data_IF_577376431251
#
_entry.id   IF_577376431251
#
_cell.length_a   1.000
_cell.length_b   1.000
_cell.length_c   1.000
_cell.angle_alpha   90.00
_cell.angle_beta   90.00
_cell.angle_gamma   90.00
#
_symmetry.space_group_name_H-M   'P 1'
#
loop_
_entity.id
_entity.type
_entity.pdbx_description
1 polymer ?
#
# COMPACT_ATOMS: atom_id res chain seq x y z
N UNK A 1 -6.34 -17.55 -25.26
CA UNK A 1 -5.14 -17.79 -25.66
C UNK A 1 -4.19 -17.59 -24.63
N UNK A 2 -3.60 -18.21 -23.73
CA UNK A 2 -2.67 -18.63 -23.05
C UNK A 2 -1.36 -17.74 -23.18
N UNK A 3 -1.74 -16.42 -22.29
CA UNK A 3 -0.32 -15.35 -22.65
C UNK A 3 1.11 -16.30 -22.39
N UNK A 4 1.77 -16.22 -22.71
CA UNK A 4 3.15 -16.92 -22.10
C UNK A 4 3.34 -15.78 -20.62
N UNK A 5 3.41 -16.36 -19.84
CA UNK A 5 3.82 -15.90 -18.51
C UNK A 5 5.52 -15.78 -18.27
N UNK A 6 5.83 -14.43 -18.45
CA UNK A 6 6.79 -14.10 -18.67
C UNK A 6 7.63 -14.34 -16.86
N UNK A 7 9.08 -15.01 -17.56
CA UNK A 7 9.61 -16.06 -16.49
C UNK A 7 9.64 -15.20 -15.16
N UNK A 8 8.85 -15.85 -13.99
CA UNK A 8 8.95 -15.56 -12.93
C UNK A 8 10.40 -15.36 -12.29
N UNK A 9 10.29 -14.01 -11.71
CA UNK A 9 11.77 -13.43 -10.72
C UNK A 9 11.62 -13.71 -9.31
N UNK A 10 12.60 -14.29 -9.02
CA UNK A 10 12.52 -14.45 -7.08
C UNK A 10 13.19 -13.49 -7.20
N UNK A 11 12.66 -12.32 -5.98
CA UNK A 11 13.38 -11.56 -5.50
C UNK A 11 14.12 -11.78 -3.94
N UNK A 12 15.22 -11.37 -4.51
CA UNK A 12 16.74 -11.64 -3.29
C UNK A 12 17.04 -10.32 -2.87
N UNK A 13 17.86 -10.37 -2.05
CA UNK A 13 18.93 -9.39 -1.32
C UNK A 13 19.61 -8.88 -2.55
N UNK A 14 20.51 -9.39 -3.58
CA UNK A 14 21.32 -9.45 -4.29
C UNK A 14 20.16 -8.71 -5.97
N UNK A 15 19.16 -9.55 -6.27
CA UNK A 15 17.90 -9.14 -6.80
C UNK A 15 17.75 -7.25 -6.92
N UNK A 16 17.54 -7.28 -5.55
CA UNK A 16 17.14 -5.99 -4.84
C UNK A 16 18.13 -4.78 -5.28
N UNK A 17 19.42 -5.52 -5.00
CA UNK A 17 20.51 -4.00 -5.24
C UNK A 17 21.15 -4.14 -6.62
N UNK A 18 20.58 -4.80 -7.58
CA UNK A 18 20.58 -4.87 -8.60
C UNK A 18 19.79 -3.85 -9.28
N UNK A 19 18.46 -4.05 -9.08
CA UNK A 19 17.23 -2.79 -8.70
C UNK A 19 17.19 -1.70 -7.87
N UNK A 20 18.41 -1.09 -7.65
CA UNK A 20 18.27 -0.30 -6.52
C UNK A 20 17.25 1.03 -6.87
N UNK A 21 17.36 1.44 -5.51
CA UNK A 21 15.93 2.56 -5.55
C UNK A 21 16.69 3.94 -6.03
N UNK A 22 15.79 5.02 -6.65
CA UNK A 22 16.39 6.09 -6.25
C UNK A 22 17.38 6.43 -5.51
N UNK A 23 18.28 7.27 -5.71
CA UNK A 23 18.60 8.09 -4.43
C UNK A 23 17.78 9.02 -4.14
N UNK A 24 17.80 9.33 -2.62
CA UNK A 24 17.32 10.12 -1.86
C UNK A 24 17.34 11.62 -2.36
N UNK A 25 16.83 12.85 -3.23
CA UNK A 25 17.08 14.05 -3.21
C UNK A 25 17.52 14.39 -2.07
N UNK A 26 17.92 16.04 -2.03
CA UNK A 26 18.30 16.63 -0.94
C UNK A 26 17.51 17.27 -0.49
N UNK A 27 17.02 17.31 1.08
CA UNK A 27 16.20 17.77 1.74
C UNK A 27 15.09 17.28 1.52
N UNK A 28 14.47 17.63 2.37
CA UNK A 28 12.77 16.64 2.81
C UNK A 28 11.86 16.66 1.39
N UNK A 29 11.97 18.34 0.35
CA UNK A 29 11.08 17.97 -1.03
C UNK A 29 11.60 16.75 -1.29
N UNK A 30 13.10 17.00 -1.79
CA UNK A 30 13.68 15.82 -2.83
C UNK A 30 12.86 14.47 -2.36
N UNK A 31 12.95 14.28 -1.46
CA UNK A 31 12.32 13.12 -0.43
C UNK A 31 10.78 12.41 -0.74
N UNK A 32 10.14 13.51 -1.40
CA UNK A 32 8.83 13.37 -1.95
C UNK A 32 7.81 13.72 -0.63
N UNK A 33 6.24 14.08 -1.32
CA UNK A 33 5.81 13.68 -0.27
C UNK A 33 4.01 12.83 -0.28
N UNK A 34 4.07 12.43 0.66
CA UNK A 34 2.69 11.29 0.60
C UNK A 34 1.63 11.77 1.20
N UNK A 35 0.64 11.69 0.79
CA UNK A 35 -0.73 11.58 1.26
C UNK A 35 -1.46 10.50 1.54
N UNK A 36 -2.05 10.07 2.65
CA UNK A 36 -2.18 8.74 2.93
C UNK A 36 -4.08 8.89 3.74
N UNK A 37 -4.81 8.55 3.02
CA UNK A 37 -6.23 8.60 3.31
C UNK A 37 -6.95 7.33 3.65
N UNK A 38 -7.85 7.57 4.92
CA UNK A 38 -8.25 6.80 5.82
C UNK A 38 -8.50 6.55 6.98
N UNK A 39 -9.02 5.94 7.73
CA UNK A 39 -9.14 5.90 9.23
C UNK A 39 -10.35 6.23 9.39
N UNK A 40 -11.47 5.21 9.91
CA UNK A 40 -12.64 5.88 10.25
C UNK A 40 -12.46 6.06 11.98
N UNK A 41 -13.69 6.57 12.60
CA UNK A 41 -13.64 6.76 14.07
C UNK A 41 -13.55 5.44 14.70
N UNK A 42 -13.26 4.23 14.43
CA UNK A 42 -13.47 2.83 15.12
C UNK A 42 -11.73 2.24 14.87
N UNK A 43 -11.25 2.27 13.64
CA UNK A 43 -9.67 2.13 12.96
C UNK A 43 -9.13 2.85 12.35
N UNK A 44 -8.58 4.18 13.28
CA UNK A 44 -7.63 5.09 12.96
C UNK A 44 -5.80 4.55 13.35
N UNK A 45 -6.00 3.39 14.15
CA UNK A 45 -4.86 2.89 13.93
C UNK A 45 -4.27 2.18 12.47
N UNK A 46 -5.34 1.89 11.73
CA UNK A 46 -4.37 1.82 10.18
C UNK A 46 -4.08 2.66 9.47
N UNK A 47 -4.74 3.58 9.46
CA UNK A 47 -4.28 5.11 8.93
C UNK A 47 -2.90 5.14 9.22
N UNK A 48 -2.85 5.31 10.94
CA UNK A 48 -1.50 5.62 11.91
C UNK A 48 -0.35 4.94 10.96
N UNK A 49 -0.37 3.63 11.25
CA UNK A 49 0.21 2.31 11.14
C UNK A 49 1.40 2.70 9.21
N UNK A 50 -0.08 3.10 8.43
CA UNK A 50 0.25 3.51 6.91
C UNK A 50 1.29 4.39 6.66
N UNK A 51 0.69 5.72 7.32
CA UNK A 51 1.25 6.59 7.80
C UNK A 51 2.78 7.00 8.10
N UNK A 52 3.05 6.33 8.98
CA UNK A 52 4.03 6.00 9.65
C UNK A 52 5.19 5.08 9.10
N UNK A 53 4.81 4.24 8.19
CA UNK A 53 5.68 3.91 7.69
C UNK A 53 6.33 4.18 6.34
N UNK A 54 5.07 5.04 5.62
CA UNK A 54 5.83 6.55 4.49
C UNK A 54 7.33 6.94 5.17
N UNK A 55 7.22 7.16 6.59
CA UNK A 55 7.98 8.27 6.81
C UNK A 55 9.29 7.48 7.36
N UNK A 56 9.30 5.88 7.89
CA UNK A 56 9.87 5.04 8.21
C UNK A 56 11.30 4.25 6.26
N UNK A 57 10.47 4.74 5.55
CA UNK A 57 11.19 4.26 4.62
C UNK A 57 11.93 5.46 3.94
N UNK A 58 11.43 6.84 4.32
CA UNK A 58 12.43 8.05 3.85
C UNK A 58 12.09 9.36 2.92
N UNK A 59 10.29 9.01 2.92
CA UNK A 59 9.52 10.00 2.76
C UNK A 59 9.87 11.42 3.30
N UNK A 60 9.81 12.66 2.52
CA UNK A 60 10.16 14.07 3.04
C UNK A 60 9.15 14.74 3.95
N UNK A 61 8.07 13.99 3.17
CA UNK A 61 6.35 14.91 3.80
C UNK A 61 5.56 14.48 3.85
N UNK A 62 4.39 13.85 4.84
CA UNK A 62 3.61 13.18 5.17
C UNK A 62 1.98 14.51 5.28
N UNK A 63 1.46 13.82 4.70
CA UNK A 63 0.14 14.46 4.87
C UNK A 63 -0.99 13.53 5.27
N UNK A 64 -1.57 13.07 6.04
CA UNK A 64 -2.73 12.16 6.73
C UNK A 64 -4.12 12.89 6.95
N UNK A 65 -5.01 12.24 5.56
CA UNK A 65 -6.39 12.61 5.60
C UNK A 65 -7.49 11.65 5.98
N UNK A 66 -8.18 11.83 7.56
CA UNK A 66 -8.97 11.36 8.36
C UNK A 66 -9.98 11.52 9.35
N UNK A 67 -10.90 10.53 9.52
CA UNK A 67 -12.27 11.18 9.96
C UNK A 67 -12.27 12.31 10.70
N UNK A 68 -12.83 13.28 11.12
CA UNK A 68 -12.56 14.27 11.72
C UNK A 68 -12.45 14.09 12.80
N UNK A 69 -12.85 13.46 13.61
CA UNK A 69 -13.28 13.16 15.41
C UNK A 69 -11.83 12.52 15.30
N UNK A 70 -11.03 11.96 14.90
CA UNK A 70 -9.41 11.30 15.34
C UNK A 70 -8.60 11.90 14.37
N UNK A 71 -8.80 13.07 13.80
CA UNK A 71 -7.25 13.91 13.33
C UNK A 71 -6.70 14.53 13.78
N UNK A 72 -6.29 14.58 15.24
CA UNK A 72 -6.00 15.81 15.91
C UNK A 72 -5.30 14.49 16.95
N UNK A 73 -5.71 13.31 17.33
CA UNK A 73 -5.29 12.26 18.06
C UNK A 73 -4.13 11.71 17.09
N UNK A 74 -4.18 11.71 15.36
CA UNK A 74 -3.43 11.53 14.97
C UNK A 74 -2.23 12.29 14.38
N UNK A 75 -2.55 13.90 14.62
CA UNK A 75 -1.58 14.46 14.60
C UNK A 75 -0.45 15.19 15.65
N UNK A 76 -0.96 14.15 17.03
CA UNK A 76 -0.03 13.86 18.15
C UNK A 76 0.58 12.93 18.45
N UNK A 77 0.27 11.83 17.60
CA UNK A 77 1.20 10.41 17.42
C UNK A 77 1.81 10.49 16.49
N UNK A 78 1.87 11.44 15.40
CA UNK A 78 3.13 11.44 14.04
C UNK A 78 3.43 12.71 14.05
N UNK A 79 3.83 13.69 14.70
CA UNK A 79 4.11 15.27 14.94
C UNK A 79 4.35 15.69 13.50
N UNK A 80 5.30 15.08 13.06
CA UNK A 80 6.22 15.27 11.46
C UNK A 80 5.08 15.42 10.98
N UNK A 81 3.61 15.12 10.67
CA UNK A 81 2.56 14.87 10.14
C UNK A 81 1.74 16.19 9.96
N UNK A 82 1.01 16.47 8.83
CA UNK A 82 -0.17 17.42 8.24
C UNK A 82 -1.04 16.35 8.46
N UNK A 83 -1.98 16.64 9.40
CA UNK A 83 -3.51 15.73 9.93
C UNK A 83 -4.22 16.46 9.12
N UNK A 84 -5.17 16.08 8.65
CA UNK A 84 -6.61 16.90 8.14
C UNK A 84 -7.91 16.35 8.74
N UNK A 85 -8.74 16.70 9.38
CA UNK A 85 -10.29 16.03 9.49
C UNK A 85 -11.18 16.07 7.99
N UNK A 86 -11.61 15.03 7.85
CA UNK A 86 -12.40 14.78 6.81
C UNK A 86 -13.72 14.59 7.09
N UNK A 87 -14.85 14.88 6.72
CA UNK A 87 -16.27 14.87 6.61
C UNK A 87 -16.86 13.52 7.07
N UNK A 88 -16.91 12.86 8.19
CA UNK A 88 -17.82 12.00 8.95
C UNK A 88 -19.31 11.67 8.80
N UNK A 89 -19.75 10.54 8.87
CA UNK A 89 -21.25 10.07 9.45
C UNK A 89 -21.38 9.72 10.54
N UNK A 90 -22.54 9.83 11.10
CA UNK A 90 -22.82 9.50 12.30
C UNK A 90 -21.71 7.73 12.91
N UNK A 91 -21.39 7.06 12.01
CA UNK A 91 -20.69 5.82 13.23
C UNK A 91 -19.52 5.94 12.65
N UNK A 92 -18.97 7.32 11.92
CA UNK A 92 -17.51 7.77 12.05
C UNK A 92 -16.64 7.02 10.78
N UNK A 93 -17.81 7.17 9.65
CA UNK A 93 -16.94 6.60 8.14
C UNK A 93 -16.40 7.89 7.63
N UNK A 94 -15.73 7.74 6.45
CA UNK A 94 -15.64 8.85 5.78
C UNK A 94 -16.23 8.61 4.48
N UNK A 95 -17.10 10.41 4.62
CA UNK A 95 -18.03 10.56 3.36
C UNK A 95 -17.45 10.77 2.15
N UNK A 96 -18.38 10.93 1.01
CA UNK A 96 -18.14 11.58 -0.12
C UNK A 96 -17.73 13.25 -0.01
N UNK A 97 -18.26 13.83 0.75
CA UNK A 97 -18.07 15.20 1.11
C UNK A 97 -16.89 15.86 1.41
N UNK A 98 -15.77 14.98 1.80
CA UNK A 98 -14.43 14.99 1.57
C UNK A 98 -13.77 14.84 0.40
N UNK A 99 -14.33 14.81 -0.95
CA UNK A 99 -13.49 14.56 -2.00
C UNK A 99 -12.79 15.18 -2.69
N UNK A 100 -13.53 16.41 -2.62
CA UNK A 100 -12.77 17.60 -2.75
C UNK A 100 -11.39 18.07 -2.35
N UNK A 101 -11.68 17.75 -0.90
CA UNK A 101 -10.44 17.94 -0.04
C UNK A 101 -9.26 17.50 -0.46
N UNK A 102 -9.46 15.94 -0.61
CA UNK A 102 -8.66 14.99 -0.74
C UNK A 102 -8.20 15.14 -2.24
N UNK A 103 -8.68 15.62 -3.08
CA UNK A 103 -8.19 15.94 -4.48
C UNK A 103 -7.59 16.99 -4.13
N UNK A 104 -8.04 18.14 -3.51
CA UNK A 104 -6.68 19.34 -3.61
C UNK A 104 -5.36 19.01 -2.71
N UNK A 105 -5.41 18.18 -1.66
CA UNK A 105 -4.13 17.54 -1.15
C UNK A 105 -3.42 16.39 -2.12
N UNK A 106 -4.38 16.02 -2.48
CA UNK A 106 -3.15 14.78 -3.51
C UNK A 106 -2.39 15.63 -4.83
N UNK A 107 -2.93 16.84 -5.40
CA UNK A 107 -2.55 17.65 -6.37
C UNK A 107 -1.10 17.97 -6.00
N UNK A 108 -0.62 17.65 -4.41
CA UNK A 108 0.36 18.50 -4.07
C UNK A 108 1.58 16.86 -3.76
N UNK A 109 1.06 16.31 -3.79
CA UNK A 109 1.75 15.30 -3.35
C UNK A 109 2.63 14.06 -4.70
N UNK A 110 3.73 13.25 -4.21
CA UNK A 110 4.10 12.53 -5.02
C UNK A 110 3.37 11.03 -5.23
N UNK A 111 2.86 10.57 -4.08
CA UNK A 111 2.44 9.22 -4.27
C UNK A 111 1.02 9.52 -2.75
N UNK A 112 -0.18 8.94 -3.40
CA UNK A 112 -1.59 8.33 -2.00
C UNK A 112 -1.47 7.71 -2.03
N UNK A 113 -1.77 6.79 -0.57
CA UNK A 113 -2.13 5.77 -0.23
C UNK A 113 -3.82 6.13 0.30
N UNK A 114 -4.85 4.82 -0.38
CA UNK A 114 -6.12 5.05 -0.09
C UNK A 114 -6.59 3.47 0.39
N UNK A 115 -7.52 4.00 1.33
CA UNK A 115 -8.03 2.55 1.91
C UNK A 115 -7.70 2.57 3.30
N UNK A 116 -6.40 2.00 4.09
CA UNK A 116 -6.31 1.61 5.18
C UNK A 116 -7.56 2.27 6.27
N UNK A 117 -8.09 1.20 6.88
CA UNK A 117 -8.64 1.70 8.37
C UNK A 117 -10.48 2.46 7.52
N UNK A 118 -10.77 2.56 6.48
CA UNK A 118 -12.05 2.27 5.90
C UNK A 118 -12.43 1.15 5.90
N UNK A 119 -13.95 1.39 6.52
CA UNK A 119 -14.65 -0.16 7.78
C UNK A 119 -15.92 -0.32 6.67
N UNK A 120 -16.57 0.75 5.84
CA UNK A 120 -18.04 0.63 4.96
C UNK A 120 -17.42 0.67 3.59
N UNK A 121 -18.03 -1.05 3.19
CA UNK A 121 -17.37 -1.10 1.76
C UNK A 121 -18.37 0.27 0.57
N UNK A 122 -20.32 0.46 1.51
CA UNK A 122 -20.81 1.28 0.69
C UNK A 122 -19.79 2.94 0.47
N UNK A 123 -19.85 3.62 2.02
CA UNK A 123 -19.09 4.63 1.72
C UNK A 123 -17.61 4.75 1.37
N UNK A 124 -16.54 3.69 1.13
CA UNK A 124 -15.89 3.41 0.29
C UNK A 124 -16.34 3.68 -0.83
N UNK A 125 -16.78 2.75 -1.98
CA UNK A 125 -17.07 3.22 -3.31
C UNK A 125 -17.46 4.75 -3.63
N UNK A 126 -18.57 5.01 -2.87
CA UNK A 126 -18.73 6.94 -2.97
C UNK A 126 -17.83 7.67 -2.88
N UNK A 127 -17.10 7.71 -1.88
CA UNK A 127 -16.02 8.68 -1.73
C UNK A 127 -15.06 8.04 -3.07
N UNK A 128 -14.43 7.11 -2.97
CA UNK A 128 -13.19 6.58 -4.73
C UNK A 128 -13.54 7.05 -5.62
N UNK A 129 -15.13 6.84 -5.95
CA UNK A 129 -15.82 6.83 -7.43
C UNK A 129 -15.71 8.59 -7.88
N UNK A 130 -16.14 9.51 -6.35
CA UNK A 130 -15.58 11.13 -6.65
C UNK A 130 -13.91 10.99 -6.61
N UNK A 131 -13.37 10.59 -5.89
CA UNK A 131 -11.99 11.06 -6.20
C UNK A 131 -10.96 10.60 -7.19
N UNK A 132 -10.96 9.05 -7.02
CA UNK A 132 -10.02 8.03 -8.12
C UNK A 132 -9.62 8.78 -9.45
N UNK A 133 -10.38 9.48 -10.20
CA UNK A 133 -10.78 9.82 -11.31
C UNK A 133 -10.68 11.44 -11.51
N UNK A 134 -10.11 11.83 -10.38
CA UNK A 134 -9.44 13.27 -10.80
C UNK A 134 -7.69 12.88 -10.25
N UNK A 135 -7.50 11.88 -9.57
CA UNK A 135 -6.09 12.03 -9.16
C UNK A 135 -5.03 12.06 -10.67
N UNK A 136 -4.75 12.49 -10.69
CA UNK A 136 -2.87 12.56 -11.53
C UNK A 136 -1.50 12.40 -11.03
N UNK A 137 -1.46 11.40 -9.55
CA UNK A 137 -0.54 11.48 -9.21
C UNK A 137 -0.53 9.83 -8.97
N UNK A 138 0.96 9.34 -8.28
CA UNK A 138 0.76 7.81 -8.26
C UNK A 138 -0.38 7.34 -7.04
N UNK A 139 -0.64 6.15 -7.28
CA UNK A 139 -1.55 5.71 -6.21
C UNK A 139 -1.71 4.05 -5.79
N UNK A 140 -1.37 4.03 -4.43
CA UNK A 140 -1.86 2.54 -3.45
C UNK A 140 -3.13 2.35 -3.50
N UNK A 141 -4.12 1.64 -3.58
CA UNK A 141 -4.95 1.05 -2.64
C UNK A 141 -4.79 -0.08 -1.58
N UNK A 142 -5.53 -0.02 -0.73
CA UNK A 142 -5.36 -0.79 -0.15
C UNK A 142 -6.58 -1.19 0.77
N UNK A 143 -6.43 -2.60 1.61
CA UNK A 143 -7.90 -2.98 2.37
C UNK A 143 -9.29 -2.60 1.28
N UNK A 144 -10.33 -1.64 2.27
CA UNK A 144 -11.65 -1.15 1.56
C UNK A 144 -11.57 -0.10 -0.04
N UNK A 145 -10.13 0.43 -0.38
CA UNK A 145 -9.91 0.63 -1.52
C UNK A 145 -9.99 0.04 -2.59
N UNK A 146 -9.50 -1.20 -2.26
CA UNK A 146 -9.75 -2.32 -3.61
C UNK A 146 -11.50 -2.59 -3.69
N UNK A 147 -12.39 -1.60 -2.88
CA UNK A 147 -13.85 -2.25 -3.53
C UNK A 147 -14.10 -0.94 -4.65
N UNK A 148 -13.11 0.22 -4.60
CA UNK A 148 -13.15 0.93 -6.17
C UNK A 148 -12.80 0.29 -7.21
N UNK A 149 -12.23 -0.47 -7.18
CA UNK A 149 -11.53 -1.49 -8.30
C UNK A 149 -12.69 -2.19 -8.51
N UNK A 150 -13.25 -3.17 -8.12
CA UNK A 150 -14.20 -4.23 -7.98
C UNK A 150 -15.28 -3.44 -8.63
N UNK A 151 -15.64 -2.53 -8.43
CA UNK A 151 -17.00 -1.95 -9.09
C UNK A 151 -16.61 -1.08 -10.06
N UNK A 152 -14.98 -0.89 -10.62
CA UNK A 152 -15.01 -0.17 -11.74
C UNK A 152 -13.27 -0.86 -12.13
N UNK A 153 -13.53 -1.70 -12.96
CA UNK A 153 -12.77 -2.36 -13.85
C UNK A 153 -11.65 -1.63 -14.08
N UNK A 154 -12.14 -0.59 -14.99
CA UNK A 154 -11.12 0.23 -15.70
C UNK A 154 -10.91 1.68 -15.36
N UNK A 155 -11.06 1.85 -13.73
CA UNK A 155 -11.08 2.57 -13.38
C UNK A 155 -9.50 3.29 -12.95
N UNK A 156 -8.59 3.17 -13.10
CA UNK A 156 -7.08 3.28 -13.35
C UNK A 156 -6.52 3.40 -14.37
N UNK A 157 -7.51 3.77 -15.85
CA UNK A 157 -6.50 3.53 -16.93
C UNK A 157 -5.97 5.02 -17.24
N UNK A 158 -6.59 5.76 -16.33
CA UNK A 158 -5.86 7.44 -16.50
C UNK A 158 -4.39 7.63 -15.76
N UNK A 159 -4.04 6.71 -15.01
CA UNK A 159 -2.95 6.99 -14.42
C UNK A 159 -1.77 6.25 -15.59
N UNK A 160 -2.03 5.83 -16.00
CA UNK A 160 -0.94 4.57 -17.11
C UNK A 160 -0.21 4.22 -16.28
N UNK A 161 -0.69 2.92 -15.71
CA UNK A 161 0.65 2.19 -14.88
C UNK A 161 1.03 2.76 -13.50
N UNK A 162 0.35 3.69 -13.08
CA UNK A 162 1.18 4.72 -11.67
C UNK A 162 0.59 4.11 -10.45
N UNK A 163 -0.29 3.24 -10.66
CA UNK A 163 -0.86 2.44 -9.25
C UNK A 163 -0.44 1.42 -8.99
N UNK A 164 -0.40 0.92 -7.74
CA UNK A 164 -0.24 -0.55 -6.75
C UNK A 164 -1.12 -0.72 -6.48
N UNK A 165 -2.15 -1.69 -6.36
CA UNK A 165 -2.72 -2.45 -5.34
C UNK A 165 -2.47 -3.87 -4.98
N UNK A 166 -2.81 -3.60 -3.33
CA UNK A 166 -2.34 -4.52 -2.45
C UNK A 166 -3.45 -5.41 -1.44
N UNK A 167 -3.96 -6.25 -2.81
CA UNK A 167 -5.40 -7.04 -1.72
C UNK A 167 -4.88 -8.27 -1.60
N UNK A 168 -5.35 -8.72 0.05
CA UNK A 168 -5.14 -10.22 0.17
C UNK A 168 -5.55 -11.06 -0.42
N UNK A 169 -5.60 -12.11 -0.56
CA UNK A 169 -6.34 -13.00 -1.58
C UNK A 169 -7.37 -13.08 -1.31
N UNK A 170 -8.67 -12.77 -0.64
CA UNK A 170 -9.79 -12.71 -0.54
C UNK A 170 -10.24 -11.49 -1.11
N UNK A 171 -9.61 -10.29 -0.93
CA UNK A 171 -9.49 -9.03 -1.54
C UNK A 171 -9.53 -9.35 -3.23
N UNK A 172 -8.50 -10.16 -3.45
CA UNK A 172 -8.54 -10.17 -4.67
C UNK A 172 -9.55 -11.29 -5.54
N UNK A 173 -9.86 -12.16 -4.94
CA UNK A 173 -10.90 -13.13 -5.13
C UNK A 173 -12.31 -12.41 -5.41
N UNK A 174 -12.27 -11.61 -4.83
CA UNK A 174 -13.66 -10.73 -4.68
C UNK A 174 -13.41 -10.09 -5.77
N UNK A 175 -12.35 -9.10 -6.08
CA UNK A 175 -12.27 -8.50 -6.88
C UNK A 175 -12.19 -8.81 -8.37
N UNK A 176 -11.91 -10.14 -9.12
CA UNK A 176 -11.75 -10.72 -10.18
C UNK A 176 -13.24 -11.64 -10.40
N UNK A 177 -14.46 -11.59 -9.22
CA UNK A 177 -15.45 -12.46 -9.04
C UNK A 177 -15.13 -13.84 -9.49
N UNK A 178 -13.83 -14.52 -8.59
CA UNK A 178 -13.80 -15.86 -8.57
C UNK A 178 -13.77 -16.58 -7.17
N UNK A 179 -14.14 -17.96 -7.30
CA UNK A 179 -14.05 -18.33 -5.71
C UNK A 179 -12.11 -18.10 -5.43
N UNK A 180 -12.26 -18.78 -3.94
CA UNK A 180 -11.44 -18.13 -2.57
C UNK A 180 -10.57 -18.90 -3.25
N UNK A 181 -10.75 -20.83 -3.27
CA UNK A 181 -10.17 -21.49 -3.80
C UNK A 181 -9.39 -21.30 -4.79
N UNK A 182 -9.91 -20.72 -6.06
CA UNK A 182 -9.29 -20.78 -7.70
C UNK A 182 -7.98 -20.26 -6.85
N UNK A 183 -8.31 -18.60 -6.64
CA UNK A 183 -7.06 -17.81 -5.89
C UNK A 183 -5.95 -18.64 -5.01
N UNK A 184 -6.30 -19.17 -4.02
CA UNK A 184 -5.31 -20.26 -3.27
C UNK A 184 -4.58 -21.45 -4.49
N UNK A 185 -5.52 -21.92 -5.00
CA UNK A 185 -4.61 -22.70 -6.71
C UNK A 185 -3.70 -22.32 -7.28
N UNK A 186 -3.87 -21.06 -7.93
CA UNK A 186 -2.96 -20.34 -8.72
C UNK A 186 -3.11 -19.10 -8.31
N UNK A 187 -2.35 -18.31 -7.25
CA UNK A 187 -2.08 -17.26 -6.80
C UNK A 187 -1.51 -16.17 -7.75
N UNK A 188 -0.65 -16.43 -8.43
CA UNK A 188 0.50 -15.73 -9.27
C UNK A 188 -0.40 -15.73 -10.35
N UNK A 189 -1.06 -16.57 -11.09
CA UNK A 189 -1.90 -16.33 -12.35
C UNK A 189 -3.06 -15.00 -12.49
N UNK A 190 -4.09 -14.92 -11.02
CA UNK A 190 -5.16 -14.41 -10.68
C UNK A 190 -4.66 -12.96 -10.11
N UNK A 191 -3.10 -12.59 -9.59
CA UNK A 191 -2.12 -11.57 -9.60
C UNK A 191 -1.63 -10.79 -10.86
N UNK A 192 -1.59 -11.62 -11.98
CA UNK A 192 -1.31 -11.36 -13.05
C UNK A 192 -2.75 -10.88 -13.69
N UNK A 193 -3.39 -11.81 -13.89
CA UNK A 193 -4.95 -11.13 -14.53
C UNK A 193 -5.23 -10.05 -13.55
N UNK A 194 -5.38 -9.60 -12.48
CA UNK A 194 -5.67 -8.23 -12.05
C UNK A 194 -4.73 -7.52 -12.12
N UNK A 195 -3.77 -7.52 -12.44
CA UNK A 195 -2.11 -6.35 -13.11
C UNK A 195 -2.83 -5.74 -14.67
N UNK A 196 -3.65 -7.06 -15.51
CA UNK A 196 -3.13 -6.84 -16.79
C UNK A 196 -4.50 -6.18 -16.86
N UNK A 197 -6.29 -6.34 -15.88
CA UNK A 197 -7.27 -5.83 -16.50
C UNK A 197 -7.32 -4.66 -15.44
N UNK A 198 -6.59 -4.09 -14.59
CA UNK A 198 -6.40 -2.76 -13.44
C UNK A 198 -5.63 -2.05 -14.27
N UNK A 199 -4.33 -2.31 -15.38
CA UNK A 199 -3.14 -1.77 -15.70
C UNK A 199 -2.49 -1.00 -14.52
N UNK A 200 -2.49 -2.13 -13.81
CA UNK A 200 -1.84 -1.53 -12.42
C UNK A 200 -0.90 -3.05 -11.73
N UNK A 201 0.14 -2.27 -11.02
CA UNK A 201 0.84 -3.12 -10.21
C UNK A 201 0.18 -4.12 -9.25
N UNK A 202 0.01 -5.42 -8.89
CA UNK A 202 -0.67 -6.10 -7.73
C UNK A 202 0.55 -6.74 -7.42
N UNK A 203 0.02 -6.40 -5.76
CA UNK A 203 0.94 -7.11 -4.70
C UNK A 203 -0.07 -8.58 -3.85
N UNK A 204 0.42 -9.52 -4.19
CA UNK A 204 -0.52 -10.50 -3.01
C UNK A 204 -0.21 -11.56 -2.45
N UNK A 205 -0.73 -12.36 -1.55
CA UNK A 205 0.04 -13.38 -1.41
C UNK A 205 -0.26 -13.75 0.21
N UNK A 206 0.41 -14.89 1.15
CA UNK A 206 0.32 -15.01 2.39
C UNK A 206 1.98 -15.58 2.63
N UNK A 207 2.43 -16.56 2.85
CA UNK A 207 3.61 -17.00 3.16
C UNK A 207 4.30 -16.57 2.19
N UNK A 208 4.17 -16.61 0.93
CA UNK A 208 4.81 -16.24 -0.39
C UNK A 208 3.74 -14.88 -0.70
N UNK A 209 4.92 -13.87 -1.12
CA UNK A 209 4.30 -12.60 -1.69
C UNK A 209 4.22 -12.60 -3.44
N UNK A 210 3.61 -12.38 -4.06
CA UNK A 210 3.45 -12.06 -5.56
C UNK A 210 3.75 -10.49 -5.97
N UNK A 211 4.24 -10.10 -7.22
CA UNK A 211 4.00 -8.99 -7.30
C UNK A 211 3.92 -9.24 -8.77
N UNK A 212 3.05 -8.68 -9.52
CA UNK A 212 2.56 -9.06 -10.91
C UNK A 212 2.67 -7.31 -11.82
N UNK A 213 3.32 -7.18 -12.44
CA UNK A 213 3.38 -5.77 -12.93
C UNK A 213 2.01 -5.87 -14.60
N UNK A 214 1.35 -5.35 -14.86
CA UNK A 214 0.73 -5.29 -16.25
C UNK A 214 1.28 -5.23 -17.39
N UNK A 215 2.14 -5.69 -17.42
CA UNK A 215 3.18 -6.07 -18.81
C UNK A 215 3.71 -7.53 -18.85
N UNK A 216 2.74 -8.11 -17.69
CA UNK A 216 3.38 -9.49 -17.66
C UNK A 216 4.70 -10.08 -16.51
N UNK A 217 5.55 -8.98 -16.25
CA UNK A 217 6.36 -9.50 -15.33
C UNK A 217 5.68 -10.01 -13.89
N UNK A 218 6.54 -10.77 -13.73
CA UNK A 218 6.07 -11.60 -12.19
C UNK A 218 7.12 -11.79 -11.42
N UNK A 219 7.04 -11.14 -10.40
CA UNK A 219 7.78 -11.42 -9.09
C UNK A 219 7.53 -12.39 -7.52
N UNK A 220 8.28 -12.95 -7.47
CA UNK A 220 8.21 -14.13 -6.32
C UNK A 220 8.62 -13.70 -5.00
N UNK A 221 8.20 -13.08 -3.87
CA UNK A 221 8.96 -13.48 -2.43
C UNK A 221 8.81 -14.09 -1.52
N UNK A 222 9.73 -14.88 -1.07
CA UNK A 222 9.72 -15.55 -0.01
C UNK A 222 10.05 -15.20 1.84
N UNK A 223 10.28 -14.18 1.54
CA UNK A 223 11.00 -13.52 2.75
C UNK A 223 9.26 -13.12 3.73
N UNK A 224 9.53 -12.92 5.17
CA UNK A 224 8.78 -12.81 6.19
C UNK A 224 8.47 -14.35 7.06
N UNK A 225 7.83 -14.02 7.60
CA UNK A 225 7.33 -15.16 8.95
C UNK A 225 5.96 -15.34 9.15
N UNK A 226 5.67 -16.03 9.44
CA UNK A 226 3.83 -16.67 10.20
C UNK A 226 3.31 -15.41 11.08
N UNK A 227 4.55 -15.22 11.84
CA UNK A 227 3.82 -13.39 12.65
C UNK A 227 3.69 -12.47 11.87
N UNK A 228 3.97 -12.50 10.94
CA UNK A 228 3.35 -11.25 9.62
C UNK A 228 1.62 -11.04 9.69
N UNK A 229 0.71 -12.80 9.71
CA UNK A 229 -0.54 -12.50 9.76
C UNK A 229 -1.12 -11.93 11.34
N UNK A 230 -0.92 -10.58 11.50
CA UNK A 230 -1.42 -10.08 12.21
C UNK A 230 -1.99 -8.84 11.67
N UNK A 231 -2.98 -8.10 12.97
CA UNK A 231 -3.61 -6.61 12.58
C UNK A 231 -3.04 -6.05 12.03
N UNK A 232 -2.76 -5.35 11.34
CA UNK A 232 -2.35 -3.77 10.94
C UNK A 232 -1.11 -4.02 9.99
N UNK A 233 -0.46 -5.16 9.70
CA UNK A 233 0.78 -6.12 8.91
C UNK A 233 0.65 -5.04 7.59
N UNK A 234 -0.31 -5.35 6.59
CA UNK A 234 -0.59 -4.55 5.70
C UNK A 234 -0.49 -3.33 5.60
N UNK A 235 -1.33 -3.09 6.82
CA UNK A 235 -1.22 -1.60 6.34
C UNK A 235 0.36 -0.33 6.49
N UNK A 236 1.42 -1.45 7.17
CA UNK A 236 2.11 -1.38 6.68
C UNK A 236 3.15 -1.58 5.71
N UNK A 237 2.65 -2.27 5.30
CA UNK A 237 3.15 -2.59 3.97
C UNK A 237 2.72 -1.68 3.08
N UNK A 238 1.27 -1.49 2.88
CA UNK A 238 0.91 -0.18 1.73
C UNK A 238 1.51 1.23 2.29
N UNK A 239 2.29 1.63 3.34
CA UNK A 239 2.73 2.79 3.67
C UNK A 239 3.95 2.60 3.07
N UNK A 240 4.83 1.72 3.16
CA UNK A 240 5.94 1.08 2.70
C UNK A 240 5.61 1.29 1.08
N UNK A 241 5.03 1.06 0.45
CA UNK A 241 4.65 1.27 -0.75
C UNK A 241 4.64 2.51 -1.28
N UNK A 242 3.60 3.03 -0.38
CA UNK A 242 3.44 4.80 -0.72
C UNK A 242 4.84 5.56 -0.35
N UNK A 243 5.52 5.51 0.42
CA UNK A 243 6.57 6.17 0.86
C UNK A 243 7.92 6.14 -0.12
N UNK A 244 8.15 4.58 -0.97
CA UNK A 244 9.14 4.07 -1.58
C UNK A 244 8.78 5.31 -3.25
N UNK A 245 7.04 4.88 -3.61
CA UNK A 245 6.74 5.68 -4.69
C UNK A 245 7.58 7.21 -4.36
N UNK A 246 6.91 7.81 -3.58
CA UNK A 246 6.79 9.23 -3.62
C UNK A 246 8.46 9.72 -3.27
N UNK A 247 9.16 8.69 -3.04
CA UNK A 247 10.97 8.81 -2.94
C UNK A 247 11.26 8.86 -4.56
N UNK A 248 10.37 8.38 -5.64
CA UNK A 248 10.53 8.44 -6.99
C UNK A 248 10.86 7.05 -7.91
N UNK A 249 10.49 6.28 -6.50
CA UNK A 249 10.98 4.52 -7.24
C UNK A 249 9.35 4.17 -8.46
N UNK A 250 9.92 3.21 -8.91
CA UNK A 250 8.81 3.02 -9.95
C UNK A 250 7.93 2.07 -9.41
N UNK A 251 6.63 1.46 -9.87
CA UNK A 251 5.01 1.02 -9.11
C UNK A 251 5.82 -0.11 -9.18
N UNK A 252 6.23 -0.81 -9.87
CA UNK A 252 6.98 -2.60 -9.40
C UNK A 252 7.88 -2.56 -8.08
N UNK A 253 8.97 -1.28 -8.83
CA UNK A 253 9.89 -1.37 -7.67
C UNK A 253 9.64 -1.03 -6.60
N UNK A 254 8.88 0.08 -6.16
CA UNK A 254 8.33 0.18 -5.07
C UNK A 254 7.59 -0.81 -4.08
N UNK A 255 6.85 -2.12 -4.95
CA UNK A 255 6.27 -2.69 -4.39
C UNK A 255 7.13 -3.79 -4.03
N UNK A 256 7.91 -4.43 -5.11
CA UNK A 256 9.16 -5.29 -4.63
C UNK A 256 10.21 -4.83 -3.12
N UNK A 257 9.78 -3.71 -3.46
CA UNK A 257 11.01 -3.15 -2.41
C UNK A 257 10.67 -3.13 -0.93
N UNK A 258 9.38 -2.74 -1.25
CA UNK A 258 8.23 -2.58 -0.17
C UNK A 258 8.10 -4.25 0.76
N UNK A 259 7.68 -5.20 -0.26
CA UNK A 259 7.49 -6.52 0.32
C UNK A 259 8.72 -6.93 0.65
N UNK A 260 9.39 -6.88 0.18
CA UNK A 260 10.74 -7.90 0.99
C UNK A 260 11.02 -6.93 1.97
N UNK A 261 11.31 -5.68 1.85
CA UNK A 261 11.74 -4.75 3.35
C UNK A 261 10.67 -5.42 4.54
N UNK A 262 9.41 -5.31 4.64
CA UNK A 262 8.48 -5.82 5.06
C UNK A 262 8.15 -7.47 5.78
N UNK A 263 8.88 -8.24 4.82
CA UNK A 263 9.24 -9.48 4.95
C UNK A 263 10.36 -9.79 6.16
N UNK A 264 11.63 -9.17 5.42
CA UNK A 264 12.52 -8.95 6.35
C UNK A 264 12.75 -8.42 7.46
N UNK A 265 11.57 -7.40 7.71
CA UNK A 265 11.91 -6.52 9.49
C UNK A 265 10.60 -8.05 10.02
N UNK A 266 9.99 -8.74 9.24
CA UNK A 266 9.00 -9.58 10.64
C UNK A 266 10.21 -10.67 10.47
N UNK A 267 10.98 -11.12 9.85
CA UNK A 267 12.15 -12.62 10.40
C UNK A 267 12.96 -11.67 11.64
N UNK A 268 13.38 -10.56 11.40
CA UNK A 268 13.97 -10.12 12.77
C UNK A 268 13.16 -9.77 13.98
N UNK A 269 12.50 -9.66 13.46
CA UNK A 269 11.17 -9.45 14.73
C UNK A 269 10.95 -11.26 15.42
N UNK A 270 10.41 -12.11 14.16
CA UNK A 270 10.52 -12.91 14.50
C UNK A 270 11.68 -14.00 15.64
N UNK A 271 12.88 -13.27 15.08
CA UNK A 271 13.91 -13.75 15.77
C UNK A 271 14.17 -13.23 17.19
N UNK A 272 13.79 -11.87 17.40
CA UNK A 272 13.88 -11.19 18.33
C UNK A 272 13.30 -11.47 19.36
N UNK A 273 11.59 -11.46 18.98
CA UNK A 273 10.54 -11.51 20.19
C UNK A 273 9.92 -13.18 19.95
N UNK A 274 9.88 -13.75 19.08
CA UNK A 274 9.52 -14.78 18.86
C UNK A 274 8.68 -15.01 17.47
N UNK A 275 8.67 -16.02 17.52
CA UNK A 275 7.56 -16.53 15.91
C UNK A 275 5.87 -15.61 15.79
N UNK A 276 5.74 -15.89 17.18
CA UNK A 276 4.40 -14.81 16.80
C UNK A 276 4.49 -14.28 18.46
N UNK A 277 3.49 -13.01 18.37
CA UNK A 277 3.46 -12.20 19.44
C UNK A 277 3.82 -10.55 19.46
N UNK A 278 4.93 -10.01 18.57
CA UNK A 278 5.26 -9.37 18.00
C UNK A 278 3.95 -8.38 17.45
N UNK A 279 3.73 -6.65 17.28
CA UNK A 279 2.98 -6.21 17.13
C UNK A 279 3.32 -5.38 15.17
N UNK A 280 2.32 -5.33 14.78
CA UNK A 280 2.47 -4.55 13.49
C UNK A 280 3.21 -3.07 13.79
N UNK A 281 3.33 -2.18 14.60
CA UNK A 281 3.98 -1.17 14.98
C UNK A 281 4.86 -1.12 15.04
N UNK A 282 5.65 -2.20 15.50
CA UNK A 282 6.89 -2.93 15.84
C UNK A 282 7.73 -3.03 14.76
N UNK A 283 7.33 -3.36 13.06
CA UNK A 283 7.84 -3.66 12.27
C UNK A 283 8.33 -1.91 11.43
N UNK A 284 7.63 -1.12 11.60
CA UNK A 284 8.00 0.59 11.59
C UNK A 284 9.40 0.77 12.07
N UNK A 285 9.75 0.48 13.23
CA UNK A 285 11.33 0.57 13.86
C UNK A 285 12.27 -0.09 12.89
N UNK A 286 12.53 -1.29 12.49
CA UNK A 286 12.62 -2.50 11.94
C UNK A 286 13.40 -1.39 10.45
N UNK A 287 12.21 -0.80 9.81
CA UNK A 287 12.43 -0.73 8.15
C UNK A 287 13.78 0.27 7.79
N UNK A 288 14.07 1.00 8.87
CA UNK A 288 15.10 1.93 8.00
C UNK A 288 16.58 1.09 8.46
N UNK A 289 16.92 -0.02 9.17
CA UNK A 289 17.93 -1.03 8.90
C UNK A 289 17.70 -1.50 7.99
N UNK A 290 16.78 -2.43 7.73
CA UNK A 290 16.47 -3.18 6.53
C UNK A 290 16.77 -2.64 5.28
N UNK A 291 16.58 -1.32 4.99
CA UNK A 291 16.61 -0.51 3.46
C UNK A 291 18.17 -0.39 3.41
N UNK A 292 18.72 -0.20 4.54
CA UNK A 292 20.46 -0.26 4.25
C UNK A 292 21.23 -1.63 3.83
N UNK A 293 20.41 -2.31 4.83
CA UNK A 293 21.42 -3.92 5.08
C UNK A 293 20.63 -3.92 3.33
N UNK A 294 19.58 -3.63 2.47
CA UNK A 294 18.95 -4.39 0.80
C UNK A 294 20.38 -3.45 0.03
N UNK A 295 20.61 -2.41 0.77
CA UNK A 295 21.05 -1.43 -0.23
C UNK A 295 22.57 -1.20 -0.07
N UNK A 296 23.47 -2.23 1.04
CA UNK A 296 24.58 -2.64 0.79
C UNK A 296 24.78 -4.00 -0.11
#
# INVERSE_FOLDING_TARGET
MSGEVSSESVLTHHALRDWALPSPGGGKEGRGRVLVVGGSRSTPGAVLLAAEATLRCGAGKLQIATAGSVSSSLAIHIPESKSIGLPEDDAGELTAAGADTIVELAAGCDAVVLGPGICEKAAAVELLSDVVPRLDTTLVLDALGMAYVTENPGGLAHLDGRAVLSPNPKELARTLDVPEDDVEADTPGHAVALAERAGAVVVTGTATSWIAAPDGRLWRDESGSFGLGISGSGDVKAGLIGGLLARGAEPAQAAAWATHSHGRAGERLSARIGTTGFLARELLAEIPGVLVELSS
#
